data_IF_457747388053
#
_entry.id   IF_457747388053
#
_cell.length_a   1.000
_cell.length_b   1.000
_cell.length_c   1.000
_cell.angle_alpha   90.00
_cell.angle_beta   90.00
_cell.angle_gamma   90.00
#
_symmetry.space_group_name_H-M   'P 1'
#
loop_
_entity.id
_entity.type
_entity.pdbx_description
1 polymer ?
#
# COMPACT_ATOMS: atom_id res chain seq x y z
N UNK A 1 -8.57 2.47 -38.06
CA UNK A 1 -9.36 2.68 -37.01
C UNK A 1 -8.41 2.46 -35.66
N UNK A 2 -7.88 3.52 -35.31
CA UNK A 2 -6.45 3.40 -34.27
C UNK A 2 -7.34 2.76 -33.22
N UNK A 3 -7.43 1.68 -32.33
CA UNK A 3 -7.59 1.64 -31.01
C UNK A 3 -6.75 2.59 -30.10
N UNK A 4 -7.00 3.23 -29.51
CA UNK A 4 -6.38 3.94 -28.68
C UNK A 4 -6.84 3.12 -27.41
N UNK A 5 -5.27 2.82 -26.73
CA UNK A 5 -4.74 2.17 -25.60
C UNK A 5 -5.21 3.28 -24.29
N UNK A 6 -6.36 3.49 -24.09
CA UNK A 6 -6.68 4.18 -22.66
C UNK A 6 -6.25 3.28 -21.54
N UNK A 7 -4.71 3.25 -21.59
CA UNK A 7 -4.07 2.85 -20.83
C UNK A 7 -3.40 3.49 -19.65
N UNK A 8 -3.33 4.48 -19.46
CA UNK A 8 -2.72 5.53 -17.56
C UNK A 8 -3.62 6.23 -17.09
N UNK A 9 -5.25 5.48 -16.90
CA UNK A 9 -5.50 7.07 -16.17
C UNK A 9 -5.83 6.47 -15.11
N UNK A 10 -5.01 5.51 -14.45
CA UNK A 10 -5.50 5.42 -12.63
C UNK A 10 -4.07 4.87 -12.50
N UNK A 11 -3.00 5.94 -12.28
CA UNK A 11 -1.97 5.28 -11.34
C UNK A 11 -1.97 5.94 -10.27
N UNK A 12 -3.19 5.98 -9.35
CA UNK A 12 -3.53 6.91 -8.70
C UNK A 12 -2.89 6.75 -6.99
N UNK A 13 -1.43 6.97 -6.84
CA UNK A 13 -0.54 6.68 -5.09
C UNK A 13 -1.83 6.50 -4.23
N UNK A 14 -3.00 7.32 -4.65
CA UNK A 14 -3.68 7.54 -3.40
C UNK A 14 -4.40 6.28 -3.15
N UNK A 15 -4.15 5.06 -3.99
CA UNK A 15 -4.60 3.73 -3.88
C UNK A 15 -4.69 2.83 -2.75
N UNK A 16 -3.39 2.67 -2.48
CA UNK A 16 -2.60 2.84 -1.04
C UNK A 16 -3.18 2.77 0.11
N UNK A 17 -3.69 3.94 0.49
CA UNK A 17 -4.10 4.53 1.48
C UNK A 17 -5.24 4.44 2.01
N UNK A 18 -6.51 4.19 0.96
CA UNK A 18 -8.00 3.53 1.63
C UNK A 18 -7.53 2.31 2.47
N UNK A 19 -6.51 1.75 2.23
CA UNK A 19 -6.26 0.67 3.36
C UNK A 19 -6.21 0.48 5.15
N UNK A 20 -6.07 1.38 5.12
CA UNK A 20 -6.05 2.00 6.82
C UNK A 20 -7.01 2.50 7.35
N UNK A 21 -8.02 3.01 6.35
CA UNK A 21 -9.00 3.95 7.04
C UNK A 21 -10.63 2.93 7.91
N UNK A 22 -10.82 1.75 7.22
CA UNK A 22 -12.02 0.65 8.11
C UNK A 22 -11.10 0.18 9.46
N UNK A 23 -10.10 0.52 9.67
CA UNK A 23 -9.44 -0.22 11.14
C UNK A 23 -9.39 1.11 12.53
N UNK A 24 -9.77 1.77 12.41
CA UNK A 24 -9.47 3.44 12.60
C UNK A 24 -11.12 3.76 13.31
N UNK A 25 -12.33 3.22 13.78
CA UNK A 25 -12.81 3.10 14.40
C UNK A 25 -12.39 3.73 16.03
N UNK A 26 -12.88 5.17 16.72
CA UNK A 26 -12.06 4.96 17.69
C UNK A 26 -12.77 4.25 19.08
N UNK A 27 -13.52 3.34 18.55
CA UNK A 27 -14.05 2.30 19.32
C UNK A 27 -12.87 1.22 19.78
N UNK A 28 -13.14 0.35 21.42
CA UNK A 28 -12.26 -0.81 21.67
C UNK A 28 -12.77 -1.68 20.34
N UNK A 29 -11.48 -2.74 20.12
CA UNK A 29 -11.72 -3.36 18.71
C UNK A 29 -12.49 -4.86 19.96
N UNK A 30 -13.86 -5.02 19.32
CA UNK A 30 -14.44 -5.78 20.08
C UNK A 30 -14.96 -6.73 19.23
N UNK A 31 -14.25 -8.46 19.76
CA UNK A 31 -13.85 -9.76 18.92
C UNK A 31 -15.65 -10.24 19.59
N UNK A 32 -16.25 -10.18 18.66
CA UNK A 32 -17.56 -10.91 18.45
C UNK A 32 -17.72 -12.27 18.76
N UNK A 33 -16.47 -12.76 18.02
CA UNK A 33 -16.68 -14.74 18.27
C UNK A 33 -14.91 -15.53 17.82
N UNK A 34 -14.97 -16.65 18.75
CA UNK A 34 -13.61 -16.91 18.83
C UNK A 34 -13.68 -18.22 18.56
N UNK A 35 -13.59 -18.76 17.30
CA UNK A 35 -13.83 -20.11 16.89
C UNK A 35 -12.28 -20.85 17.48
N UNK A 36 -12.13 -22.61 17.81
CA UNK A 36 -10.87 -22.86 17.46
C UNK A 36 -11.38 -24.60 17.65
N UNK A 37 -10.50 -25.21 17.01
CA UNK A 37 -10.73 -26.52 17.60
C UNK A 37 -10.06 -27.66 19.13
N UNK A 38 -9.15 -26.66 19.27
CA UNK A 38 -8.43 -27.19 20.81
C UNK A 38 -8.19 -25.97 21.39
N UNK A 39 -8.50 -25.53 22.45
CA UNK A 39 -8.35 -24.70 23.32
C UNK A 39 -7.86 -25.40 24.79
N UNK A 40 -6.67 -24.98 24.64
CA UNK A 40 -5.44 -25.53 26.15
C UNK A 40 -5.27 -24.02 27.13
N UNK A 41 -5.12 -24.57 28.41
CA UNK A 41 -4.18 -23.02 28.94
C UNK A 41 -3.18 -23.71 29.58
N UNK A 42 -2.79 -22.49 28.82
CA UNK A 42 -0.75 -23.19 29.11
C UNK A 42 -0.75 -22.40 30.64
N UNK A 43 -1.17 -21.42 31.00
CA UNK A 43 -0.93 -21.32 32.32
C UNK A 43 -2.45 -20.22 32.94
N UNK A 44 -2.48 -19.98 34.38
CA UNK A 44 -3.48 -19.08 34.63
C UNK A 44 -4.03 -17.89 33.58
N UNK A 45 -3.14 -17.16 33.11
CA UNK A 45 -2.98 -16.08 32.54
C UNK A 45 -3.03 -16.42 30.59
N UNK A 46 -2.52 -17.44 30.34
CA UNK A 46 -2.54 -17.74 28.92
C UNK A 46 -3.04 -18.63 28.59
N UNK A 47 -3.23 -18.72 26.75
CA UNK A 47 -4.52 -19.64 26.35
C UNK A 47 -3.97 -20.26 24.91
N UNK A 48 -3.74 -21.07 24.56
CA UNK A 48 -3.47 -21.41 23.12
C UNK A 48 -4.76 -22.25 22.38
N UNK A 49 -5.02 -21.92 21.59
CA UNK A 49 -6.07 -21.68 20.18
C UNK A 49 -5.34 -22.88 19.18
N UNK A 50 -5.43 -23.38 19.24
CA UNK A 50 -5.11 -24.30 17.95
C UNK A 50 -6.15 -25.30 17.11
N UNK A 51 -6.00 -25.30 15.50
CA UNK A 51 -6.98 -26.17 14.47
C UNK A 51 -7.73 -24.72 14.22
N UNK A 52 -7.80 -24.50 13.07
CA UNK A 52 -8.21 -23.40 12.04
C UNK A 52 -9.04 -22.11 12.98
N UNK A 53 -8.39 -21.83 13.83
CA UNK A 53 -8.41 -20.65 14.45
C UNK A 53 -9.23 -19.52 14.03
N UNK A 54 -10.22 -18.49 14.38
CA UNK A 54 -11.49 -17.89 13.46
C UNK A 54 -11.44 -17.01 14.83
N UNK A 55 -11.12 -15.46 14.53
CA UNK A 55 -11.79 -14.49 15.28
C UNK A 55 -12.18 -13.64 14.16
N UNK A 56 -13.38 -13.19 14.88
CA UNK A 56 -14.44 -12.32 14.16
C UNK A 56 -14.91 -10.97 14.70
N UNK A 57 -14.54 -10.14 14.32
CA UNK A 57 -14.84 -8.71 14.84
C UNK A 57 -15.80 -8.39 13.43
N UNK A 58 -16.77 -6.84 14.20
CA UNK A 58 -17.50 -6.46 13.28
C UNK A 58 -16.78 -5.86 11.83
N UNK A 59 -16.01 -5.46 11.68
CA UNK A 59 -15.17 -5.55 10.09
C UNK A 59 -14.48 -5.91 9.55
N UNK A 60 -13.22 -7.22 10.57
CA UNK A 60 -12.87 -8.14 10.01
C UNK A 60 -12.79 -9.26 10.75
N UNK A 61 -12.39 -10.61 10.02
CA UNK A 61 -11.95 -11.61 9.64
C UNK A 61 -10.99 -12.12 9.71
N UNK A 62 -10.03 -12.99 10.78
CA UNK A 62 -8.42 -13.51 10.98
C UNK A 62 -8.74 -14.86 11.43
N UNK A 63 -8.07 -15.44 10.12
CA UNK A 63 -7.46 -17.15 10.52
C UNK A 63 -6.02 -17.15 10.95
N UNK A 64 -5.94 -18.29 11.40
CA UNK A 64 -4.69 -18.58 11.44
C UNK A 64 -4.57 -20.50 12.12
N UNK A 65 -3.44 -20.77 12.00
CA UNK A 65 -3.23 -22.58 12.58
C UNK A 65 -3.46 -22.34 14.04
N UNK A 66 -2.35 -21.34 14.35
CA UNK A 66 -2.57 -20.88 16.02
C UNK A 66 -2.85 -19.50 16.43
N UNK A 67 -3.19 -19.23 17.74
CA UNK A 67 -3.44 -18.14 18.27
C UNK A 67 -2.92 -18.39 20.02
N UNK A 68 -2.06 -17.84 20.52
CA UNK A 68 -1.42 -17.51 21.42
C UNK A 68 -2.24 -16.50 22.35
N UNK A 69 -3.23 -16.10 23.55
CA UNK A 69 -3.70 -15.08 24.13
C UNK A 69 -3.16 -14.97 25.27
N UNK A 70 -2.69 -13.90 25.78
CA UNK A 70 -2.53 -13.42 27.06
C UNK A 70 -3.66 -12.31 27.88
N UNK A 71 -4.16 -13.50 28.92
CA UNK A 71 -5.23 -12.14 29.54
C UNK A 71 -4.64 -10.75 30.09
N UNK A 72 -3.47 -11.39 30.75
CA UNK A 72 -2.65 -10.00 31.56
C UNK A 72 -2.36 -8.82 31.02
N UNK A 73 -1.68 -9.38 29.63
CA UNK A 73 -1.05 -8.78 28.97
C UNK A 73 -1.83 -7.98 27.94
N UNK A 74 -3.17 -8.85 27.84
CA UNK A 74 -3.87 -8.21 26.82
C UNK A 74 -3.80 -8.52 25.31
N UNK A 75 -2.29 -9.50 24.83
CA UNK A 75 -1.74 -9.45 23.85
C UNK A 75 -2.18 -10.47 23.19
N UNK A 76 -2.21 -10.96 21.73
CA UNK A 76 -2.43 -12.02 21.32
C UNK A 76 -1.18 -11.99 19.92
N UNK A 77 -0.77 -13.50 19.85
CA UNK A 77 -0.20 -14.13 18.64
C UNK A 77 -0.78 -14.97 17.85
N UNK A 78 -0.51 -14.62 16.53
CA UNK A 78 -1.16 -15.62 15.64
C UNK A 78 0.19 -16.26 14.86
N UNK A 79 -0.02 -17.38 14.85
CA UNK A 79 1.23 -18.17 13.88
C UNK A 79 0.84 -18.81 12.84
N UNK A 80 1.17 -19.60 11.67
CA UNK A 80 1.14 -20.29 10.98
C UNK A 80 0.35 -18.88 9.80
N UNK A 81 -0.35 -20.53 8.85
CA UNK A 81 -0.84 -19.34 7.89
C UNK A 81 -2.34 -18.42 8.01
N UNK A 82 -1.64 -17.12 7.97
CA UNK A 82 -2.35 -16.08 8.62
C UNK A 82 -3.02 -15.30 7.46
N UNK A 83 -4.67 -14.83 8.01
CA UNK A 83 -5.20 -14.39 6.57
C UNK A 83 -6.16 -13.35 7.46
N UNK A 84 -6.60 -12.32 6.82
CA UNK A 84 -6.98 -10.90 7.64
C UNK A 84 -7.56 -10.87 6.01
N UNK A 85 -9.18 -10.40 6.41
CA UNK A 85 -10.21 -10.17 5.55
C UNK A 85 -10.77 -9.30 5.86
N UNK A 86 -11.17 -7.59 5.31
CA UNK A 86 -12.04 -7.47 5.09
C UNK A 86 -12.82 -7.28 3.79
N UNK A 87 -13.71 -6.18 3.84
CA UNK A 87 -14.74 -5.63 2.65
C UNK A 87 -13.82 -5.59 1.46
N UNK A 88 -12.92 -5.09 1.50
CA UNK A 88 -11.96 -4.18 0.39
C UNK A 88 -10.26 -4.86 0.42
N UNK A 89 -10.16 -6.15 1.62
CA UNK A 89 -8.67 -6.02 2.06
C UNK A 89 -8.11 -6.96 2.43
N UNK A 90 -7.48 -8.38 1.52
CA UNK A 90 -7.03 -9.46 1.78
C UNK A 90 -5.72 -9.31 2.21
N UNK A 91 -5.29 -9.74 3.29
CA UNK A 91 -3.97 -9.91 3.86
C UNK A 91 -3.72 -11.45 4.11
N UNK A 92 -2.43 -11.74 3.86
CA UNK A 92 -1.79 -13.06 3.97
C UNK A 92 -0.45 -12.83 4.74
N UNK A 93 -0.16 -13.72 5.89
CA UNK A 93 0.70 -13.42 6.81
C UNK A 93 1.66 -14.25 7.46
N UNK A 94 2.85 -14.13 8.02
CA UNK A 94 3.17 -15.57 9.03
C UNK A 94 3.10 -15.33 10.07
N UNK A 95 3.44 -14.11 10.13
CA UNK A 95 3.09 -14.31 12.11
C UNK A 95 2.42 -12.65 12.12
N UNK A 96 1.51 -12.75 13.10
CA UNK A 96 0.94 -11.53 13.66
C UNK A 96 1.03 -11.46 15.59
N UNK A 97 1.58 -10.07 15.81
CA UNK A 97 1.44 -9.98 17.20
C UNK A 97 0.69 -9.09 17.65
N UNK A 98 -0.22 -8.89 18.51
CA UNK A 98 -1.54 -7.35 18.61
C UNK A 98 -0.96 -7.38 19.79
N UNK A 99 -0.90 -5.93 20.60
CA UNK A 99 -1.02 -5.33 21.85
C UNK A 99 -2.29 -4.61 22.24
N UNK A 100 -3.72 -5.11 22.26
CA UNK A 100 -4.52 -4.48 22.26
C UNK A 100 -4.82 -3.36 23.66
N UNK A 101 -4.05 -3.32 24.79
CA UNK A 101 -3.94 -2.45 25.78
C UNK A 101 -2.89 -1.13 24.85
N UNK A 102 -2.16 -1.10 24.32
CA UNK A 102 -1.26 -0.34 23.55
C UNK A 102 -1.57 -0.20 21.78
N UNK A 103 -3.30 -0.77 21.25
CA UNK A 103 -3.14 -0.55 20.26
C UNK A 103 -2.28 -0.64 18.91
N UNK A 104 -1.09 -1.50 19.46
CA UNK A 104 0.40 -2.14 18.68
C UNK A 104 -0.24 -3.00 17.17
N UNK A 105 0.62 -3.17 16.42
CA UNK A 105 0.04 -4.29 15.76
C UNK A 105 1.78 -4.60 14.94
N UNK A 106 2.04 -5.79 14.82
CA UNK A 106 3.17 -6.47 14.14
C UNK A 106 3.03 -7.48 13.36
N UNK A 107 2.98 -7.98 11.85
CA UNK A 107 2.68 -7.99 10.66
C UNK A 107 4.28 -8.70 10.38
N UNK A 108 4.07 -9.89 10.10
CA UNK A 108 5.56 -10.36 9.15
C UNK A 108 5.64 -10.82 8.00
N UNK A 109 6.01 -10.76 7.00
CA UNK A 109 6.03 -11.49 5.32
C UNK A 109 4.65 -11.23 5.13
N UNK A 110 3.84 -9.90 4.82
CA UNK A 110 2.78 -10.10 4.20
C UNK A 110 2.76 -9.83 2.86
N UNK A 111 1.49 -10.55 2.43
CA UNK A 111 1.18 -10.32 1.11
C UNK A 111 -0.81 -9.47 1.51
N UNK A 112 -0.74 -8.81 0.31
CA UNK A 112 -2.01 -7.83 0.38
C UNK A 112 -2.30 -7.73 -0.92
N UNK A 113 -4.04 -7.87 -0.77
CA UNK A 113 -4.35 -6.95 -1.90
C UNK A 113 -5.75 -6.65 -1.51
N UNK A 114 -5.70 -5.30 -2.24
CA UNK A 114 -7.19 -4.46 -2.07
C UNK A 114 -7.72 -3.92 -3.17
N UNK A 115 -9.29 -4.37 -2.82
CA UNK A 115 -10.43 -4.31 -3.94
C UNK A 115 -9.80 -5.59 -5.21
N UNK A 116 -9.11 -6.37 -4.44
CA UNK A 116 -8.87 -7.56 -5.84
C UNK A 116 -8.38 -6.53 -7.08
N UNK A 117 -7.88 -5.37 -6.94
CA UNK A 117 -7.12 -4.26 -8.31
C UNK A 117 -5.73 -4.05 -7.54
N UNK A 118 -5.23 -4.18 -6.60
CA UNK A 118 -3.65 -3.53 -6.32
C UNK A 118 -3.50 -4.81 -5.46
N UNK A 119 -2.33 -5.27 -5.56
CA UNK A 119 -1.51 -6.45 -4.80
C UNK A 119 -0.10 -5.77 -4.71
N UNK A 120 0.17 -6.30 -3.57
CA UNK A 120 1.69 -6.05 -2.90
C UNK A 120 2.16 -6.73 -1.41
N UNK A 121 3.35 -6.93 -1.38
CA UNK A 121 4.15 -7.46 -0.55
C UNK A 121 5.06 -6.12 0.60
N UNK A 122 4.85 -6.76 1.36
CA UNK A 122 5.83 -5.73 2.89
C UNK A 122 6.36 -6.93 3.55
N UNK A 123 7.57 -7.05 3.82
CA UNK A 123 8.73 -7.60 5.21
C UNK A 123 8.03 -7.59 6.55
N UNK A 124 7.32 -6.32 7.02
CA UNK A 124 6.59 -6.09 7.75
C UNK A 124 5.83 -5.17 8.33
N UNK A 125 4.75 -4.83 8.57
CA UNK A 125 3.72 -4.06 8.57
C UNK A 125 3.99 -3.65 9.73
N UNK A 126 3.91 -2.69 11.13
CA UNK A 126 3.79 -2.01 12.13
C UNK A 126 2.53 -0.85 12.13
N UNK A 127 1.54 -1.16 13.24
CA UNK A 127 0.29 0.11 13.58
C UNK A 127 1.07 0.57 15.00
N UNK A 128 1.32 1.67 14.84
CA UNK A 128 1.56 2.54 16.72
C UNK A 128 0.66 2.46 17.35
N UNK A 129 0.37 3.24 18.10
CA UNK A 129 -0.86 3.46 19.20
C UNK A 129 -1.33 4.84 18.94
N UNK A 130 -0.40 5.51 17.95
CA UNK A 130 -0.20 6.79 17.76
C UNK A 130 -1.16 7.01 16.25
N UNK A 131 -1.87 5.93 15.69
CA UNK A 131 -2.29 5.47 14.45
C UNK A 131 -1.34 5.64 13.20
N UNK A 132 0.12 5.70 13.51
CA UNK A 132 1.48 5.64 12.79
C UNK A 132 1.01 4.43 12.29
N UNK A 133 1.51 4.30 10.55
CA UNK A 133 1.86 2.76 10.10
C UNK A 133 2.80 2.75 8.78
N UNK A 134 3.54 1.95 9.39
CA UNK A 134 5.25 2.07 8.41
C UNK A 134 4.90 0.22 8.08
N UNK A 135 5.32 0.52 6.98
CA UNK A 135 5.82 -0.64 5.91
C UNK A 135 6.87 -0.71 5.69
N UNK A 136 7.67 -1.82 5.72
CA UNK A 136 9.17 -2.23 5.34
C UNK A 136 9.46 -2.68 4.23
N UNK A 137 10.21 -2.62 3.29
CA UNK A 137 10.45 -3.28 2.11
C UNK A 137 9.21 -3.90 0.87
N UNK A 138 8.42 -2.60 0.89
CA UNK A 138 6.82 -2.94 0.43
C UNK A 138 6.86 -2.61 -1.28
N UNK A 139 6.43 -3.58 -1.49
CA UNK A 139 5.90 -3.63 -3.10
C UNK A 139 4.27 -3.18 -3.47
N UNK A 140 4.28 -2.60 -4.81
CA UNK A 140 2.69 -2.53 -4.98
C UNK A 140 3.10 -2.74 -6.68
N UNK A 141 1.81 -3.09 -7.45
CA UNK A 141 1.80 -3.78 -8.55
C UNK A 141 -0.31 -3.86 -8.70
N UNK A 142 -0.41 -3.36 -10.00
CA UNK A 142 -1.85 -3.68 -10.47
C UNK A 142 -2.46 -4.98 -10.86
N UNK A 143 -1.50 -6.39 -11.04
CA UNK A 143 -1.65 -7.40 -11.55
C UNK A 143 -1.13 -8.62 -10.01
N UNK A 144 -2.01 -9.82 -10.02
CA UNK A 144 -1.92 -10.44 -9.20
C UNK A 144 -0.67 -11.70 -9.84
N UNK A 145 -0.20 -11.21 -11.11
CA UNK A 145 0.73 -12.16 -10.81
C UNK A 145 2.33 -12.26 -10.51
N UNK A 146 2.78 -13.07 -10.54
CA UNK A 146 4.13 -13.51 -9.89
C UNK A 146 5.08 -12.62 -11.09
N UNK A 147 4.89 -12.51 -12.28
CA UNK A 147 5.54 -11.24 -13.02
C UNK A 147 4.88 -10.27 -13.27
N UNK A 148 4.67 -9.06 -12.45
CA UNK A 148 4.10 -7.82 -12.83
C UNK A 148 4.55 -7.05 -14.05
N UNK A 149 3.84 -6.32 -15.34
CA UNK A 149 4.54 -5.67 -16.28
C UNK A 149 4.89 -4.30 -16.00
N UNK A 150 4.83 -3.90 -14.26
CA UNK A 150 5.55 -2.84 -13.50
C UNK A 150 5.30 -3.39 -12.13
N UNK A 151 6.18 -2.59 -11.21
CA UNK A 151 6.31 -3.20 -9.92
C UNK A 151 6.97 -1.42 -9.26
N UNK A 152 6.22 -1.05 -8.40
CA UNK A 152 6.55 -0.18 -7.20
C UNK A 152 6.91 -0.87 -6.70
N UNK A 153 8.22 -0.46 -6.02
CA UNK A 153 9.45 -0.57 -4.62
C UNK A 153 9.50 -0.06 -3.93
N UNK A 154 9.54 0.17 -2.34
CA UNK A 154 9.45 0.86 -1.41
C UNK A 154 10.26 0.74 -0.61
N UNK A 155 11.60 1.29 -0.02
CA UNK A 155 12.55 0.64 1.27
C UNK A 155 11.64 0.77 2.58
N UNK A 156 10.88 2.23 2.49
CA UNK A 156 9.82 1.93 3.31
C UNK A 156 8.72 3.14 3.24
N UNK A 157 7.36 2.85 3.81
CA UNK A 157 6.05 3.76 3.32
C UNK A 157 5.68 3.94 5.18
N UNK A 158 5.33 4.81 5.49
CA UNK A 158 4.82 5.41 6.89
C UNK A 158 3.66 6.16 6.26
N UNK A 159 2.77 6.02 7.16
CA UNK A 159 1.34 6.71 7.06
C UNK A 159 1.42 7.18 8.51
N UNK A 160 1.19 8.80 8.39
CA UNK A 160 1.65 9.63 9.63
C UNK A 160 0.05 9.36 10.58
N UNK A 161 0.46 9.86 11.55
CA UNK A 161 -1.05 9.21 12.57
C UNK A 161 -2.35 10.23 12.05
N UNK A 162 -2.54 10.56 11.49
CA UNK A 162 -3.46 12.09 11.29
C UNK A 162 -4.03 11.14 9.83
N UNK A 163 -3.29 9.85 9.31
CA UNK A 163 -4.04 9.16 7.98
C UNK A 163 -3.75 10.14 6.85
N UNK A 164 -3.29 11.17 6.59
CA UNK A 164 -3.70 12.38 5.66
C UNK A 164 -2.28 12.19 4.49
N UNK A 165 -1.37 12.02 5.28
CA UNK A 165 -0.16 12.15 4.34
C UNK A 165 0.76 10.97 4.47
N UNK A 166 1.14 10.45 3.39
CA UNK A 166 2.11 9.21 3.90
C UNK A 166 4.14 9.97 3.15
N UNK A 167 4.68 9.14 3.56
CA UNK A 167 5.95 9.85 3.73
C UNK A 167 6.30 7.97 2.70
N UNK A 168 7.19 8.36 1.91
CA UNK A 168 7.52 7.05 0.82
C UNK A 168 9.51 7.19 0.96
N UNK A 169 10.37 6.31 1.13
CA UNK A 169 11.72 5.98 0.82
C UNK A 169 12.29 5.35 0.11
N UNK A 170 13.05 5.54 -0.45
CA UNK A 170 13.79 4.60 -1.75
C UNK A 170 12.62 4.15 -2.68
N UNK A 171 11.92 4.72 -2.76
CA UNK A 171 10.91 4.27 -4.35
C UNK A 171 11.92 4.05 -5.52
N UNK A 172 11.41 2.60 -6.21
CA UNK A 172 11.92 2.20 -7.40
C UNK A 172 10.49 2.01 -8.37
N UNK A 173 10.90 2.55 -9.48
CA UNK A 173 9.22 2.20 -10.51
C UNK A 173 10.31 1.31 -11.28
N UNK A 174 10.12 -0.05 -11.40
CA UNK A 174 10.59 -1.06 -12.53
C UNK A 174 9.26 -1.30 -13.40
N UNK A 175 9.74 -1.48 -14.84
CA UNK A 175 9.13 -2.21 -15.63
C UNK A 175 9.64 -3.28 -16.28
N UNK A 176 9.20 -4.73 -16.04
CA UNK A 176 9.75 -6.12 -15.84
C UNK A 176 10.63 -5.80 -14.79
N UNK A 177 12.01 -6.47 -14.48
CA UNK A 177 12.85 -6.20 -14.05
C UNK A 177 13.99 -4.71 -14.16
N UNK A 178 13.36 -4.00 -14.87
CA UNK A 178 14.23 -2.95 -15.10
C UNK A 178 14.05 -1.36 -14.05
N UNK A 179 15.40 -1.05 -13.46
CA UNK A 179 14.34 0.05 -12.83
C UNK A 179 14.02 1.05 -13.99
N UNK A 180 13.38 2.04 -14.12
CA UNK A 180 12.93 3.17 -14.85
C UNK A 180 13.38 4.46 -14.18
N UNK A 181 12.80 4.57 -12.73
CA UNK A 181 13.00 5.75 -11.82
C UNK A 181 13.44 5.64 -10.51
N UNK A 182 13.74 5.85 -10.46
CA UNK A 182 14.41 6.22 -8.49
C UNK A 182 14.04 7.56 -8.03
N UNK A 183 12.96 7.49 -6.82
CA UNK A 183 12.84 8.85 -6.43
C UNK A 183 13.22 8.75 -4.65
N UNK A 184 14.20 9.05 -4.30
CA UNK A 184 14.84 9.12 -2.87
C UNK A 184 14.06 8.95 -1.45
N UNK A 185 12.89 10.24 -1.89
CA UNK A 185 12.04 10.72 -0.55
C UNK A 185 11.04 11.40 -1.39
N UNK A 186 9.96 11.13 -1.28
CA UNK A 186 8.50 11.13 -1.89
C UNK A 186 7.86 11.37 -0.36
N UNK A 187 6.73 12.62 -0.24
CA UNK A 187 5.93 12.83 0.06
C UNK A 187 4.10 12.83 -0.21
N UNK A 188 3.58 12.13 0.16
CA UNK A 188 2.51 12.48 -1.03
C UNK A 188 0.98 12.41 0.41
N UNK A 189 -0.53 12.68 -0.46
CA UNK A 189 -1.66 12.98 0.35
C UNK A 189 -1.81 11.40 0.29
N UNK A 190 -2.48 11.52 1.54
CA UNK A 190 -3.61 10.11 1.76
C UNK A 190 -5.26 10.54 2.20
N UNK A 191 -5.87 9.98 1.26
CA UNK A 191 -7.30 10.37 1.63
C UNK A 191 -7.67 11.80 0.44
N UNK A 192 -8.31 12.71 1.09
CA UNK A 192 -9.38 13.73 0.46
C UNK A 192 -8.69 15.22 0.49
N UNK A 193 -7.40 15.00 1.54
CA UNK A 193 -6.89 16.36 2.04
C UNK A 193 -5.95 16.98 0.68
N UNK A 194 -5.56 17.94 -0.03
CA UNK A 194 -4.89 18.02 -1.11
C UNK A 194 -2.89 18.82 -0.53
N UNK A 195 -2.12 17.62 -0.44
CA UNK A 195 -1.21 18.24 -0.20
C UNK A 195 0.30 18.50 -1.66
N UNK A 196 1.00 19.43 -1.32
CA UNK A 196 1.98 19.33 -2.73
C UNK A 196 3.02 18.37 -2.60
N UNK A 197 3.34 17.69 -4.03
CA UNK A 197 3.69 16.24 -4.33
C UNK A 197 3.66 16.22 -5.68
N UNK A 198 4.95 15.37 -6.10
CA UNK A 198 4.70 15.05 -7.21
C UNK A 198 3.60 13.79 -7.87
N UNK A 199 2.71 14.43 -8.78
CA UNK A 199 2.11 13.90 -9.55
C UNK A 199 2.39 12.23 -10.06
N UNK A 200 1.37 11.59 -10.71
CA UNK A 200 1.90 10.21 -11.63
C UNK A 200 2.39 11.14 -12.53
N UNK A 201 3.86 10.35 -13.36
CA UNK A 201 4.93 10.41 -13.83
C UNK A 201 3.76 10.07 -15.54
N UNK A 202 3.45 10.86 -16.42
CA UNK A 202 2.82 9.97 -17.58
C UNK A 202 4.07 9.74 -18.58
N UNK A 203 3.99 8.72 -19.19
CA UNK A 203 4.78 8.50 -20.32
C UNK A 203 3.84 8.21 -21.43
N UNK A 204 4.04 9.01 -22.65
CA UNK A 204 3.65 8.31 -23.74
C UNK A 204 5.03 8.22 -24.89
N UNK A 205 4.18 7.12 -25.56
CA UNK A 205 5.19 6.65 -26.64
C UNK A 205 4.59 7.18 -28.01
N UNK A 206 5.06 7.89 -29.26
CA UNK A 206 4.13 8.09 -30.28
C UNK A 206 5.54 8.14 -31.50
N UNK A 207 4.91 8.03 -32.29
CA UNK A 207 5.33 7.75 -33.97
C UNK A 207 6.93 8.64 -33.54
N UNK A 208 6.87 9.86 -33.18
CA UNK A 208 7.84 10.47 -33.68
C UNK A 208 8.72 10.82 -31.90
N UNK A 209 8.27 9.80 -31.35
CA UNK A 209 9.43 9.92 -29.98
C UNK A 209 8.77 9.65 -28.57
N UNK A 210 9.40 9.65 -27.59
CA UNK A 210 8.83 8.98 -25.96
C UNK A 210 8.90 10.53 -25.83
N UNK A 211 7.58 10.83 -24.61
CA UNK A 211 7.37 11.95 -24.26
C UNK A 211 6.72 11.63 -22.86
N UNK A 212 7.66 12.05 -22.03
CA UNK A 212 7.61 11.86 -20.61
C UNK A 212 7.31 13.59 -19.80
N UNK A 213 6.45 13.57 -18.92
CA UNK A 213 5.89 14.28 -17.99
C UNK A 213 5.63 14.22 -16.81
N UNK A 214 6.49 14.51 -15.34
CA UNK A 214 6.62 14.08 -14.63
C UNK A 214 5.67 15.82 -13.55
N UNK A 215 4.18 15.81 -13.13
CA UNK A 215 3.62 17.28 -12.92
C UNK A 215 4.29 17.43 -11.48
N UNK A 216 4.11 18.16 -10.71
CA UNK A 216 4.55 18.59 -9.07
C UNK A 216 2.74 19.48 -8.59
N UNK A 217 2.79 18.54 -7.80
CA UNK A 217 1.18 19.53 -7.32
C UNK A 217 1.92 20.60 -6.47
N UNK A 218 1.24 22.04 -5.95
CA UNK A 218 1.63 23.01 -4.97
C UNK A 218 0.00 23.01 -4.34
N UNK A 219 0.13 22.66 -2.99
CA UNK A 219 -0.94 23.25 -1.96
C UNK A 219 -0.53 24.47 -1.70
N UNK A 220 -0.98 25.71 -2.10
CA UNK A 220 -0.46 27.01 -1.84
C UNK A 220 -1.41 26.97 -0.96
N UNK A 221 -3.11 27.36 -0.87
CA UNK A 221 -3.63 27.70 0.34
C UNK A 221 -5.02 26.97 -0.36
N UNK A 222 -6.00 26.91 1.02
CA UNK A 222 -7.37 25.84 1.05
C UNK A 222 -8.30 26.12 -0.51
N UNK A 223 -7.66 27.56 -1.26
CA UNK A 223 -8.63 27.80 -2.71
C UNK A 223 -7.78 28.10 -3.62
N UNK A 224 -6.42 27.55 -3.68
CA UNK A 224 -5.35 28.20 -4.64
C UNK A 224 -4.27 27.08 -4.45
N UNK A 225 -4.31 26.30 -5.31
CA UNK A 225 -2.94 25.15 -6.45
C UNK A 225 -2.74 25.45 -7.38
N UNK A 226 -1.13 24.92 -7.40
CA UNK A 226 -0.49 25.12 -8.59
C UNK A 226 0.21 23.98 -9.25
N UNK A 227 -0.09 23.56 -10.82
CA UNK A 227 0.53 22.36 -11.23
C UNK A 227 1.76 22.99 -12.33
N UNK A 228 2.76 22.34 -11.66
CA UNK A 228 3.69 22.92 -12.53
C UNK A 228 4.22 21.33 -13.30
N UNK A 229 4.18 21.39 -14.34
CA UNK A 229 4.14 19.60 -15.26
C UNK A 229 5.25 20.13 -16.49
N UNK A 230 6.56 19.69 -16.13
CA UNK A 230 7.67 19.77 -16.77
C UNK A 230 7.48 18.78 -17.90
N UNK A 231 8.04 18.87 -18.99
CA UNK A 231 7.49 18.20 -20.05
C UNK A 231 9.11 17.83 -20.85
N UNK A 232 9.27 16.80 -21.15
CA UNK A 232 10.67 16.02 -21.87
C UNK A 232 10.14 15.77 -23.16
N UNK A 233 10.28 16.09 -24.50
CA UNK A 233 10.25 15.13 -25.41
C UNK A 233 11.35 14.49 -26.19
N UNK A 234 11.53 13.31 -26.02
CA UNK A 234 12.84 13.02 -27.21
C UNK A 234 12.37 12.94 -28.89
N UNK A 235 12.78 13.91 -29.75
CA UNK A 235 12.12 13.85 -30.90
C UNK A 235 13.35 13.32 -31.57
N UNK A 236 12.99 11.69 -32.14
CA UNK A 236 13.47 11.32 -33.20
C UNK A 236 14.37 11.71 -34.26
N UNK A 237 13.25 12.56 -34.54
CA UNK A 237 14.50 13.50 -36.13
C UNK A 237 14.13 14.49 -36.14
N UNK A 238 15.08 15.88 -36.58
CA UNK A 238 15.25 16.64 -37.24
C UNK A 238 15.25 16.67 -38.76
N UNK A 239 14.46 16.15 -39.51
CA UNK A 239 14.89 16.77 -41.30
C UNK A 239 14.11 18.14 -41.12
N UNK A 240 15.36 19.10 -41.05
CA UNK A 240 15.43 20.11 -41.64
C UNK A 240 15.42 20.06 -43.43
N UNK A 241 14.30 20.01 -44.11
CA UNK A 241 14.62 20.09 -45.43
C UNK A 241 14.02 21.64 -45.34
N UNK A 242 15.80 22.14 -46.41
CA UNK A 242 15.43 23.86 -46.54
C UNK A 242 14.90 23.76 -48.08
N UNK A 243 14.16 24.41 -48.73
CA UNK A 243 12.91 24.39 -49.48
C UNK A 243 14.44 25.35 -50.97
N UNK A 244 15.00 24.61 -51.18
CA UNK A 244 15.76 25.02 -52.58
C UNK A 244 14.62 25.95 -53.41
N UNK A 245 14.16 26.48 -53.33
CA UNK A 245 13.71 27.54 -54.66
C UNK A 245 15.06 27.51 -55.84
N UNK A 246 14.94 26.95 -56.89
CA UNK A 246 14.98 26.62 -58.07
C UNK A 246 14.40 28.33 -58.99
#
# INVERSE_FOLDING_TARGET
MPKQYTFLRSLSLCFVISIAMPLWSSDEIKIDSIDAQIITTIDPDTLSLEGNVVIKTEQLQFWSEKAIYNKRKKSIKLEGSIRVLSKNLDISAKEMEADLLDRTFYISETSFSFMKKSFGNADSIRVYANEKIELLNTSLNSCSVEDPAWQLKAESLTILETGRNAVVKGVKLKIKEIPILYIPYLRTAVGKDKFSGFLPPSLKQGRDGGDISMPYFFNLSSNYDLTISPRYIAVSYTHLTLPTKA
#
